data_IF_694509169068
#
_entry.id   IF_694509169068
#
_cell.length_a   1.000
_cell.length_b   1.000
_cell.length_c   1.000
_cell.angle_alpha   90.00
_cell.angle_beta   90.00
_cell.angle_gamma   90.00
#
_symmetry.space_group_name_H-M   'P 1'
#
loop_
_entity.id
_entity.type
_entity.pdbx_description
1 polymer ?
#
# COMPACT_ATOMS: atom_id res chain seq x y z
N UNK A 1 22.23 -13.21 -8.56
CA UNK A 1 21.02 -13.15 -7.42
C UNK A 1 20.79 -11.35 -7.50
N UNK A 2 19.58 -11.49 -7.99
CA UNK A 2 18.76 -10.14 -7.95
C UNK A 2 19.70 -9.63 -6.56
N UNK A 3 19.89 -8.00 -6.33
CA UNK A 3 19.48 -7.63 -5.03
C UNK A 3 18.15 -7.56 -4.55
N UNK A 4 18.45 -7.95 -2.93
CA UNK A 4 17.16 -8.02 -2.57
C UNK A 4 16.95 -6.61 -1.16
N UNK A 5 17.74 -5.58 -1.60
CA UNK A 5 17.67 -4.29 -0.50
C UNK A 5 16.14 -3.52 -0.95
N UNK A 6 15.64 -3.72 0.21
CA UNK A 6 14.30 -2.89 0.16
C UNK A 6 14.24 -1.98 1.51
N UNK A 7 14.26 -0.54 0.66
CA UNK A 7 13.87 0.59 1.54
C UNK A 7 12.20 0.38 2.06
N UNK A 8 11.81 0.68 3.59
CA UNK A 8 10.61 0.83 4.12
C UNK A 8 10.91 2.40 4.52
N UNK A 9 10.17 3.56 4.21
CA UNK A 9 10.10 4.88 4.54
C UNK A 9 9.74 4.65 5.55
N UNK A 10 10.50 5.78 7.04
CA UNK A 10 10.65 6.08 7.88
C UNK A 10 9.50 7.23 7.64
N UNK A 11 8.76 7.91 8.54
CA UNK A 11 8.16 9.42 8.10
C UNK A 11 7.38 9.68 9.30
N UNK A 12 7.70 8.83 10.09
CA UNK A 12 7.35 9.14 11.74
C UNK A 12 5.93 8.10 11.87
N UNK A 13 5.39 7.61 10.94
CA UNK A 13 3.89 6.70 10.85
C UNK A 13 4.44 5.60 10.27
N UNK A 14 3.14 4.69 10.52
CA UNK A 14 3.18 3.21 10.34
C UNK A 14 3.67 1.94 11.38
N UNK A 15 3.35 0.72 11.01
CA UNK A 15 3.68 -0.44 12.17
C UNK A 15 4.91 -0.87 11.06
N UNK A 16 6.22 0.33 10.69
CA UNK A 16 7.61 -0.19 10.75
C UNK A 16 8.33 -1.36 10.80
N UNK A 17 7.78 -1.62 12.29
CA UNK A 17 8.82 -3.17 12.82
C UNK A 17 8.24 -4.62 12.24
N UNK A 18 6.62 -4.37 12.22
CA UNK A 18 6.11 -5.66 11.90
C UNK A 18 6.29 -5.79 9.89
N UNK A 19 6.35 -4.59 9.22
CA UNK A 19 6.09 -4.71 7.86
C UNK A 19 7.96 -5.28 7.89
N UNK A 20 9.06 -4.80 8.31
CA UNK A 20 10.27 -4.75 8.39
C UNK A 20 10.41 -6.51 8.68
N UNK A 21 9.83 -7.18 9.37
CA UNK A 21 9.89 -8.62 10.14
C UNK A 21 9.19 -9.31 8.62
N UNK A 22 8.21 -9.35 8.52
CA UNK A 22 7.78 -9.50 7.47
C UNK A 22 8.36 -9.50 6.18
N UNK A 23 8.88 -8.81 5.60
CA UNK A 23 9.91 -8.37 4.58
C UNK A 23 11.22 -9.43 4.87
N UNK A 24 11.91 -9.23 6.10
CA UNK A 24 13.30 -10.01 6.32
C UNK A 24 12.37 -11.42 5.94
N UNK A 25 11.14 -12.06 6.43
CA UNK A 25 10.61 -13.32 6.41
C UNK A 25 10.60 -14.29 5.29
N UNK A 26 10.22 -12.43 4.24
CA UNK A 26 9.74 -12.92 3.03
C UNK A 26 11.13 -13.12 2.10
N UNK A 27 12.24 -12.88 2.89
CA UNK A 27 13.46 -13.42 2.13
C UNK A 27 14.27 -12.06 1.66
N UNK A 28 13.62 -10.51 2.15
CA UNK A 28 14.13 -9.17 1.84
C UNK A 28 15.38 -9.19 2.37
N UNK A 29 15.88 -7.87 2.21
CA UNK A 29 17.30 -7.36 3.43
C UNK A 29 16.53 -5.96 2.95
N UNK A 30 15.26 -5.68 4.34
CA UNK A 30 14.46 -4.50 4.50
C UNK A 30 15.65 -3.54 5.34
N UNK A 31 15.49 -1.73 4.71
CA UNK A 31 16.22 -1.00 5.58
C UNK A 31 15.05 -0.04 5.86
N UNK A 32 14.90 0.05 7.30
CA UNK A 32 13.93 1.38 7.49
C UNK A 32 14.80 2.95 7.92
N UNK A 33 14.23 3.76 6.99
CA UNK A 33 15.12 4.63 6.89
C UNK A 33 13.93 6.34 6.13
N UNK A 34 14.31 7.25 6.64
CA UNK A 34 13.99 8.66 6.49
C UNK A 34 14.86 9.41 5.03
N UNK A 35 16.05 8.80 5.24
CA UNK A 35 16.83 9.57 4.80
C UNK A 35 16.47 9.74 3.00
N UNK A 36 16.25 10.57 2.67
CA UNK A 36 16.18 11.25 0.79
C UNK A 36 16.87 10.65 0.05
N UNK A 37 17.93 10.56 0.41
CA UNK A 37 19.25 10.02 -0.69
C UNK A 37 18.68 8.56 -1.04
N UNK A 38 18.83 8.02 0.03
CA UNK A 38 18.63 6.09 0.38
C UNK A 38 17.30 5.99 -0.32
N UNK A 39 16.04 6.81 0.15
CA UNK A 39 14.77 6.66 -0.25
C UNK A 39 14.85 6.75 -2.21
N UNK A 40 15.92 7.26 -2.56
CA UNK A 40 15.75 7.90 -4.13
C UNK A 40 16.84 6.81 -4.44
N UNK A 41 17.42 6.65 -4.05
CA UNK A 41 18.55 5.27 -4.52
C UNK A 41 17.31 3.56 -4.36
N UNK A 42 17.14 3.42 -3.74
CA UNK A 42 16.47 2.43 -3.54
C UNK A 42 16.15 1.64 -4.50
N UNK A 43 16.02 0.21 -5.18
CA UNK A 43 15.75 -0.59 -5.68
C UNK A 43 14.22 -0.72 -5.79
N UNK A 44 14.06 -1.09 -4.11
CA UNK A 44 12.24 -1.45 -4.53
C UNK A 44 12.40 -0.49 -2.52
N UNK A 45 10.95 0.00 -2.77
CA UNK A 45 10.43 1.17 -1.73
C UNK A 45 8.78 0.52 -1.64
N UNK A 46 8.81 0.49 -0.13
CA UNK A 46 7.81 0.09 0.66
C UNK A 46 6.88 1.54 1.23
N UNK A 47 5.83 1.92 1.22
CA UNK A 47 5.69 2.98 1.57
C UNK A 47 4.03 2.45 2.89
N UNK A 48 4.56 2.11 4.05
CA UNK A 48 2.96 1.92 4.97
C UNK A 48 2.80 3.00 5.80
N UNK A 49 1.64 3.07 6.22
CA UNK A 49 0.61 3.40 7.02
C UNK A 49 0.02 3.69 7.72
N UNK A 50 -0.58 4.41 8.73
CA UNK A 50 -1.71 3.83 9.60
C UNK A 50 -1.95 5.03 10.12
N UNK A 51 -3.45 5.39 10.77
CA UNK A 51 -4.14 6.50 11.40
C UNK A 51 -4.79 7.27 10.02
N UNK A 52 -4.60 8.62 10.02
CA UNK A 52 -5.77 9.69 9.21
C UNK A 52 -4.83 9.79 7.86
N UNK A 53 -5.29 10.74 7.14
CA UNK A 53 -4.84 10.85 5.93
C UNK A 53 -4.28 12.05 5.73
N UNK A 54 -4.58 13.09 6.36
CA UNK A 54 -4.31 14.25 6.40
C UNK A 54 -3.03 14.05 7.49
N UNK A 55 -3.05 13.69 8.72
CA UNK A 55 -1.72 13.06 9.39
C UNK A 55 -0.71 12.68 8.58
N UNK A 56 -0.91 11.92 7.55
CA UNK A 56 -0.08 10.70 6.70
C UNK A 56 0.82 11.67 5.64
N UNK A 57 -0.48 12.29 5.24
CA UNK A 57 0.36 13.93 4.09
C UNK A 57 1.34 15.05 4.89
N UNK A 58 0.73 15.44 5.87
CA UNK A 58 1.45 16.33 7.17
C UNK A 58 3.17 16.10 7.07
N UNK A 59 2.89 14.27 7.74
CA UNK A 59 4.17 13.96 8.20
C UNK A 59 5.27 13.57 6.85
N UNK A 60 4.93 12.82 5.71
CA UNK A 60 5.27 12.94 4.55
C UNK A 60 6.20 14.33 4.25
N UNK A 61 5.15 15.12 4.26
CA UNK A 61 5.48 16.48 3.59
C UNK A 61 6.80 17.35 5.23
N UNK A 62 6.52 16.79 6.10
CA UNK A 62 7.65 17.49 6.91
C UNK A 62 8.63 16.74 6.72
N UNK A 63 9.17 15.24 6.69
CA UNK A 63 10.06 14.47 6.70
C UNK A 63 10.62 14.66 5.23
N UNK A 64 9.87 15.55 4.47
CA UNK A 64 10.47 16.14 2.76
C UNK A 64 10.91 14.69 2.05
N UNK A 65 10.24 13.73 2.38
CA UNK A 65 10.38 12.47 1.46
C UNK A 65 9.65 12.37 0.19
N UNK A 66 8.57 13.40 0.23
CA UNK A 66 7.44 13.15 -0.90
C UNK A 66 8.37 13.53 -2.25
N UNK A 67 9.27 14.22 -2.71
CA UNK A 67 9.79 14.14 -3.69
C UNK A 67 11.01 13.06 -4.29
N UNK A 68 11.45 12.26 -3.31
CA UNK A 68 12.33 10.79 -3.33
C UNK A 68 11.57 9.79 -3.87
N UNK A 69 10.14 9.75 -3.17
CA UNK A 69 9.31 8.69 -3.52
C UNK A 69 8.74 9.08 -4.77
N UNK A 70 8.60 10.22 -5.24
CA UNK A 70 8.22 10.27 -6.47
C UNK A 70 8.87 10.07 -7.47
N UNK A 71 10.33 10.76 -7.66
CA UNK A 71 11.41 9.78 -8.39
C UNK A 71 11.73 8.82 -8.37
N UNK A 72 11.22 7.68 -7.47
CA UNK A 72 11.59 6.17 -7.47
C UNK A 72 10.56 5.86 -7.89
N UNK A 73 9.55 6.27 -8.07
CA UNK A 73 7.99 5.50 -9.01
C UNK A 73 8.28 6.56 -10.20
N UNK A 74 8.52 7.37 -10.83
CA UNK A 74 8.98 7.65 -12.26
C UNK A 74 9.94 7.11 -12.53
N UNK A 75 10.97 6.62 -12.17
CA UNK A 75 12.27 5.77 -12.55
C UNK A 75 11.94 4.52 -13.04
N UNK A 76 10.58 4.39 -13.07
CA UNK A 76 9.88 2.59 -12.83
C UNK A 76 10.08 1.59 -12.12
N UNK A 77 10.91 2.06 -10.72
CA UNK A 77 11.14 0.94 -9.56
C UNK A 77 10.35 0.32 -9.18
N UNK A 78 10.00 -0.86 -8.62
CA UNK A 78 9.15 -1.16 -7.80
C UNK A 78 8.87 -0.50 -6.93
N UNK A 79 7.51 -0.27 -6.31
CA UNK A 79 7.22 0.45 -5.24
C UNK A 79 5.35 -0.34 -4.38
N UNK A 80 5.46 -0.45 -3.08
CA UNK A 80 4.69 -1.13 -2.77
C UNK A 80 4.20 -0.02 -1.68
N UNK A 81 2.93 0.41 -1.73
CA UNK A 81 2.12 1.17 -0.54
C UNK A 81 0.71 0.20 0.29
N UNK A 82 1.04 0.52 1.97
CA UNK A 82 0.47 -0.44 2.76
C UNK A 82 -0.57 0.18 3.08
N UNK A 83 -1.45 0.21 3.33
CA UNK A 83 -3.42 0.27 4.05
C UNK A 83 -3.28 2.21 3.77
N UNK A 84 -2.70 3.05 4.42
CA UNK A 84 -2.61 4.09 4.04
C UNK A 84 -1.74 4.66 3.49
N UNK A 85 -0.63 3.77 2.81
CA UNK A 85 0.44 3.89 2.07
C UNK A 85 -0.24 3.59 0.75
N UNK A 86 -1.20 3.17 0.39
CA UNK A 86 -2.22 2.74 -0.66
C UNK A 86 -2.78 4.35 -1.16
N UNK A 87 -3.31 4.53 0.06
CA UNK A 87 -4.67 5.75 -0.17
C UNK A 87 -3.72 6.88 0.00
N UNK A 88 -3.08 7.49 0.11
CA UNK A 88 -2.03 8.52 -0.58
C UNK A 88 -1.62 8.37 -1.54
N UNK A 89 -1.61 6.98 -2.51
CA UNK A 89 -1.36 7.41 -3.79
C UNK A 89 -2.23 8.08 -4.84
N UNK A 90 -3.34 7.89 -4.63
CA UNK A 90 -4.77 8.82 -4.66
C UNK A 90 -4.56 10.63 -4.49
N UNK A 91 -5.59 11.65 -5.17
CA UNK A 91 -5.48 12.57 -5.42
C UNK A 91 -5.62 13.10 -4.09
N UNK A 92 -6.99 12.64 -3.87
CA UNK A 92 -7.83 12.78 -2.52
C UNK A 92 -7.97 12.49 -1.69
N UNK A 93 -8.71 12.64 -0.12
CA UNK A 93 -9.37 12.28 0.35
C UNK A 93 -10.75 12.71 1.00
N UNK A 94 -11.62 12.33 1.46
CA UNK A 94 -13.16 12.44 1.91
C UNK A 94 -12.61 12.69 3.32
N UNK A 95 -11.91 11.94 4.02
CA UNK A 95 -11.63 12.01 5.83
C UNK A 95 -10.57 13.20 5.60
N UNK A 96 -9.81 13.93 4.89
CA UNK A 96 -9.27 15.27 4.86
C UNK A 96 -9.33 16.09 3.66
N UNK A 97 -10.14 16.79 3.80
CA UNK A 97 -11.07 17.44 2.47
C UNK A 97 -9.61 18.91 2.80
N UNK A 98 -9.40 19.26 1.28
CA UNK A 98 -8.41 20.01 0.61
C UNK A 98 -6.80 19.51 0.79
N UNK A 99 -6.90 18.59 1.61
CA UNK A 99 -5.47 17.63 1.52
C UNK A 99 -5.00 16.93 0.02
N UNK A 100 -4.27 17.12 -0.61
CA UNK A 100 -3.61 16.19 -1.62
C UNK A 100 -2.85 15.15 -1.17
N UNK A 101 -3.39 14.10 -1.89
CA UNK A 101 -2.30 12.66 -1.83
C UNK A 101 -0.81 13.03 -2.80
N UNK A 102 -0.20 11.74 -3.28
CA UNK A 102 0.70 12.00 -4.25
C UNK A 102 0.04 12.00 -5.56
N UNK A 103 -0.92 11.78 -5.93
CA UNK A 103 -1.57 11.95 -7.26
C UNK A 103 -0.92 10.57 -8.25
N UNK A 104 -0.63 9.73 -7.74
CA UNK A 104 0.12 8.69 -8.78
C UNK A 104 -1.38 8.08 -9.26
N UNK A 105 -2.41 7.30 -9.03
CA UNK A 105 -3.58 6.84 -9.02
C UNK A 105 -4.93 8.02 -9.23
N UNK A 106 -5.28 8.52 -10.54
CA UNK A 106 -6.46 9.46 -10.29
C UNK A 106 -7.54 8.83 -9.66
N UNK A 107 -8.25 9.74 -8.93
CA UNK A 107 -9.56 9.05 -7.90
C UNK A 107 -9.37 9.69 -6.57
N UNK A 108 -10.29 9.32 -5.47
CA UNK A 108 -9.96 9.90 -4.20
C UNK A 108 -10.84 8.59 -3.58
N UNK A 109 -9.99 8.94 -1.71
CA UNK A 109 -10.33 7.82 -0.95
C UNK A 109 -11.63 8.51 -0.20
N UNK A 110 -12.85 7.39 -0.54
CA UNK A 110 -14.30 7.78 0.24
C UNK A 110 -14.98 6.77 1.43
N UNK A 111 -15.23 7.37 2.50
CA UNK A 111 -16.10 6.55 3.26
C UNK A 111 -16.10 5.10 2.34
N UNK A 112 -16.08 4.06 3.19
CA UNK A 112 -16.92 2.71 2.99
C UNK A 112 -18.27 2.90 3.00
N UNK A 113 -19.03 2.97 1.59
CA UNK A 113 -20.26 2.78 0.92
C UNK A 113 -20.75 1.88 1.97
N UNK A 114 -20.96 1.26 3.39
CA UNK A 114 -21.55 -0.13 3.52
C UNK A 114 -22.57 0.54 4.51
N UNK A 115 -23.28 -0.31 5.09
CA UNK A 115 -24.26 -0.75 6.05
C UNK A 115 -23.95 -1.14 7.47
N UNK A 116 -22.63 -1.67 7.05
CA UNK A 116 -22.11 -2.86 7.83
C UNK A 116 -21.19 -1.53 8.88
N UNK A 117 -20.88 -2.25 10.44
CA UNK A 117 -20.17 -1.78 11.19
C UNK A 117 -18.56 -1.31 10.55
N UNK A 118 -18.17 0.43 10.58
CA UNK A 118 -17.02 0.94 10.43
C UNK A 118 -16.49 0.96 11.52
N UNK A 119 -14.81 0.32 11.63
CA UNK A 119 -14.02 0.00 10.80
C UNK A 119 -14.21 -1.24 9.69
N UNK A 120 -14.17 -1.43 8.45
CA UNK A 120 -13.67 -2.71 8.08
C UNK A 120 -12.69 -3.52 9.10
N UNK A 121 -12.57 -4.22 10.02
CA UNK A 121 -11.69 -4.58 10.89
C UNK A 121 -11.88 -6.52 10.67
N UNK A 122 -10.80 -6.81 10.75
CA UNK A 122 -10.81 -8.24 10.52
C UNK A 122 -10.29 -9.31 9.13
N UNK A 123 -10.64 -10.43 8.92
CA UNK A 123 -10.07 -11.10 7.78
C UNK A 123 -11.25 -11.08 6.85
N UNK A 124 -11.15 -10.89 5.75
CA UNK A 124 -11.57 -10.66 4.33
C UNK A 124 -11.50 -11.46 3.27
N UNK A 125 -12.69 -12.21 2.73
CA UNK A 125 -11.72 -12.77 1.15
C UNK A 125 -11.30 -11.86 -0.12
N UNK A 126 -10.54 -11.93 -0.25
CA UNK A 126 -9.97 -11.54 -1.98
C UNK A 126 -10.73 -12.03 -2.98
N UNK A 127 -11.07 -10.62 -3.77
CA UNK A 127 -11.94 -11.50 -5.30
C UNK A 127 -10.69 -10.91 -6.00
N UNK A 128 -10.03 -11.71 -6.95
CA UNK A 128 -8.91 -11.13 -7.99
C UNK A 128 -9.50 -10.42 -9.23
N UNK A 129 -9.21 -9.41 -9.91
CA UNK A 129 -10.26 -8.23 -10.98
C UNK A 129 -8.98 -8.51 -11.97
N UNK A 130 -8.18 -7.86 -12.20
CA UNK A 130 -6.70 -8.04 -12.92
C UNK A 130 -5.67 -8.22 -12.27
N UNK A 131 -4.64 -8.86 -13.33
CA UNK A 131 -3.75 -9.70 -12.88
C UNK A 131 -2.88 -8.62 -12.36
N UNK A 132 -2.28 -8.93 -11.36
CA UNK A 132 -0.85 -8.62 -10.70
C UNK A 132 -0.31 -9.98 -10.03
N UNK A 133 1.39 -9.82 -10.91
CA UNK A 133 2.12 -10.77 -10.32
C UNK A 133 1.83 -11.04 -8.36
N UNK A 134 1.87 -10.01 -8.02
CA UNK A 134 1.82 -9.81 -6.35
C UNK A 134 1.05 -10.94 -5.62
N UNK A 135 0.00 -10.81 -6.60
CA UNK A 135 -1.78 -11.56 -6.08
C UNK A 135 -1.88 -12.87 -6.47
N UNK A 136 -0.94 -13.83 -7.60
CA UNK A 136 -0.66 -14.93 -8.08
C UNK A 136 -1.27 -15.90 -7.09
N UNK A 137 -2.28 -16.37 -6.98
CA UNK A 137 -2.64 -17.87 -6.10
C UNK A 137 -3.56 -17.44 -5.14
N UNK A 138 -4.09 -16.18 -5.10
CA UNK A 138 -4.89 -14.97 -4.22
C UNK A 138 -5.81 -15.30 -4.38
N UNK A 139 -6.46 -15.46 -5.09
CA UNK A 139 -7.96 -15.70 -5.64
C UNK A 139 -8.17 -16.77 -4.48
N UNK A 140 -9.71 -15.59 -3.69
CA UNK A 140 -10.78 -16.55 -2.29
C UNK A 140 -9.90 -16.43 -1.59
N UNK A 141 -8.56 -16.05 -1.32
CA UNK A 141 -8.07 -15.92 0.16
C UNK A 141 -7.98 -14.92 1.14
N UNK A 142 -7.96 -15.35 2.46
CA UNK A 142 -8.10 -14.13 3.25
C UNK A 142 -7.28 -13.49 3.70
N UNK A 143 -7.46 -12.27 3.80
CA UNK A 143 -6.48 -11.45 4.07
C UNK A 143 -7.20 -10.30 5.64
N UNK A 144 -5.91 -9.98 6.17
CA UNK A 144 -6.47 -8.96 7.18
C UNK A 144 -6.90 -7.73 7.14
N UNK A 145 -8.05 -6.98 7.49
CA UNK A 145 -8.32 -5.66 7.01
C UNK A 145 -8.45 -4.78 8.35
N UNK A 146 -8.35 -3.57 8.07
CA UNK A 146 -8.74 -2.32 9.41
C UNK A 146 -8.35 -1.15 9.06
N UNK A 147 -9.56 -0.60 8.08
CA UNK A 147 -9.96 0.55 7.83
C UNK A 147 -11.67 1.30 7.58
N UNK A 148 -11.82 2.60 7.61
CA UNK A 148 -12.87 3.35 7.39
C UNK A 148 -12.60 3.71 6.04
N UNK A 149 -11.95 4.00 5.36
CA UNK A 149 -11.82 4.81 3.89
C UNK A 149 -11.40 3.60 2.99
N UNK A 150 -12.17 3.82 2.03
CA UNK A 150 -11.20 2.67 0.46
C UNK A 150 -11.20 3.59 -0.35
N UNK A 151 -10.64 3.55 -1.37
CA UNK A 151 -9.98 4.04 -2.76
C UNK A 151 -11.13 4.02 -3.46
N UNK A 152 -11.22 4.83 -4.39
CA UNK A 152 -12.30 4.90 -5.69
C UNK A 152 -11.34 5.56 -6.93
N UNK A 153 -10.85 4.52 -7.24
CA UNK A 153 -10.29 4.82 -8.37
C UNK A 153 -11.23 5.73 -9.55
N UNK A 154 -10.57 6.35 -10.76
CA UNK A 154 -11.35 6.63 -11.98
C UNK A 154 -11.23 6.04 -13.00
N UNK A 155 -10.19 5.04 -12.99
CA UNK A 155 -9.44 3.91 -13.82
C UNK A 155 -9.68 2.76 -13.14
N UNK A 156 -10.71 2.14 -13.81
CA UNK A 156 -11.13 0.52 -12.76
C UNK A 156 -10.18 -0.93 -13.16
N UNK A 157 -9.12 -0.28 -14.37
CA UNK A 157 -8.00 -1.17 -15.07
C UNK A 157 -7.12 -1.10 -13.81
N UNK A 158 -6.77 -0.20 -12.88
CA UNK A 158 -5.73 -0.42 -11.65
C UNK A 158 -6.03 -1.19 -10.44
N UNK A 159 -7.74 -1.59 -10.55
CA UNK A 159 -7.97 -2.28 -9.05
C UNK A 159 -7.40 -4.34 -9.91
N UNK A 160 -6.44 -4.46 -8.84
CA UNK A 160 -6.03 -5.94 -9.18
C UNK A 160 -6.79 -6.80 -8.12
N UNK A 161 -7.76 -6.38 -7.39
CA UNK A 161 -8.36 -7.10 -6.00
C UNK A 161 -9.51 -6.08 -5.48
N UNK A 162 -10.57 -7.02 -4.94
CA UNK A 162 -12.16 -6.39 -4.75
C UNK A 162 -12.24 -7.54 -3.19
N UNK A 163 -12.87 -6.81 -2.09
CA UNK A 163 -13.19 -7.91 -1.28
C UNK A 163 -14.79 -7.22 -0.97
N UNK A 164 -15.53 -8.13 -0.47
CA UNK A 164 -16.97 -7.71 -0.31
C UNK A 164 -17.02 -7.04 1.18
N UNK A 165 -17.62 -6.07 1.55
CA UNK A 165 -18.17 -5.39 3.22
C UNK A 165 -19.48 -4.97 2.95
N UNK A 166 -20.64 -5.38 2.38
CA UNK A 166 -21.98 -5.00 2.09
C UNK A 166 -21.91 -4.18 1.00
N UNK A 167 -20.12 -3.60 0.53
CA UNK A 167 -20.67 -2.81 -0.70
C UNK A 167 -18.66 -3.62 -1.29
N UNK A 168 -18.57 -3.10 -2.84
CA UNK A 168 -17.63 -3.63 -3.10
C UNK A 168 -16.48 -2.74 -2.69
N UNK A 169 -15.23 -3.11 -1.79
CA UNK A 169 -14.31 -2.13 -1.50
C UNK A 169 -12.81 -2.93 -2.06
N UNK A 170 -12.37 -1.76 -2.86
CA UNK A 170 -11.26 -1.68 -3.29
C UNK A 170 -9.66 -2.54 -2.76
N UNK A 171 -9.53 -3.95 -2.89
CA UNK A 171 -8.12 -4.06 -1.76
C UNK A 171 -6.94 -4.24 -2.15
N UNK A 172 -6.71 -3.91 -3.59
CA UNK A 172 -5.69 -3.84 -3.96
C UNK A 172 -5.76 -3.19 -5.19
N UNK A 173 -4.72 -2.16 -5.92
CA UNK A 173 -4.38 -1.55 -7.44
C UNK A 173 -3.14 -1.86 -7.38
N UNK A 174 -2.77 -1.65 -8.92
CA UNK A 174 -1.44 -1.68 -9.17
C UNK A 174 -1.57 -1.02 -11.17
N UNK A 175 -0.78 -0.54 -11.30
CA UNK A 175 -0.10 -0.31 -12.32
C UNK A 175 1.43 -0.29 -13.10
N UNK A 176 1.89 -0.77 -14.13
CA UNK A 176 3.68 -0.75 -13.99
C UNK A 176 4.24 -1.21 -12.54
N UNK A 177 4.70 -0.70 -12.55
CA UNK A 177 5.91 -0.63 -11.09
C UNK A 177 5.18 -0.33 -10.00
N UNK A 178 4.10 0.28 -9.65
CA UNK A 178 3.21 0.79 -8.28
C UNK A 178 2.40 -0.57 -8.44
N UNK A 179 2.36 -0.93 -7.04
CA UNK A 179 1.19 -1.17 -6.47
C UNK A 179 0.66 -1.15 -4.76
N UNK A 180 -0.36 -1.50 -4.49
CA UNK A 180 -0.81 -1.04 -3.18
C UNK A 180 -2.08 -1.66 -2.60
N UNK A 181 -1.73 -1.90 -1.22
CA UNK A 181 -2.42 -3.47 -0.54
C UNK A 181 -3.23 -1.98 0.47
N UNK A 182 -4.47 -2.76 0.56
CA UNK A 182 -5.57 -2.14 1.50
C UNK A 182 -5.47 -2.82 2.39
N UNK A 183 -5.59 -3.88 2.68
CA UNK A 183 -4.97 -4.79 3.93
C UNK A 183 -3.35 -4.87 4.46
N UNK A 184 -3.42 -5.37 5.27
CA UNK A 184 -1.83 -5.30 6.15
C UNK A 184 -1.34 -6.73 5.69
N UNK A 185 -0.48 -6.96 4.95
CA UNK A 185 0.07 -8.31 4.67
C UNK A 185 1.01 -9.12 5.23
N UNK A 186 1.94 -7.79 6.55
CA UNK A 186 2.41 -8.37 7.49
C UNK A 186 1.52 -8.76 8.39
N UNK A 187 0.37 -8.93 8.71
CA UNK A 187 -0.33 -9.32 9.13
C UNK A 187 -1.67 -10.59 8.72
N UNK A 188 -1.42 -10.85 7.41
CA UNK A 188 -1.75 -11.81 6.75
C UNK A 188 -2.02 -13.25 6.44
N UNK A 189 -0.85 -13.85 7.74
CA UNK A 189 -0.49 -14.82 7.76
C UNK A 189 0.78 -15.00 5.94
N UNK A 190 0.07 -16.60 5.87
CA UNK A 190 1.50 -16.83 4.70
C UNK A 190 1.08 -16.44 3.51
N UNK A 191 -0.57 -16.00 3.15
CA UNK A 191 -0.89 -15.78 2.02
C UNK A 191 0.07 -13.90 1.95
N UNK A 192 -0.15 -13.05 3.01
CA UNK A 192 0.73 -11.78 2.96
C UNK A 192 2.52 -11.79 2.73
N UNK A 193 2.62 -13.11 3.47
CA UNK A 193 3.99 -13.51 3.45
C UNK A 193 4.37 -13.78 1.87
N UNK A 194 3.63 -14.55 1.25
CA UNK A 194 3.77 -15.26 -0.22
C UNK A 194 3.53 -13.99 -1.15
N UNK A 195 2.97 -12.46 -0.84
CA UNK A 195 2.86 -11.34 -1.73
C UNK A 195 3.80 -10.65 -1.76
N UNK A 196 4.50 -10.11 0.12
CA UNK A 196 5.80 -9.74 0.13
C UNK A 196 7.00 -10.47 -0.49
N UNK A 197 6.84 -11.89 -0.83
CA UNK A 197 7.88 -12.75 -1.30
C UNK A 197 8.15 -12.47 -2.99
N UNK A 198 6.98 -12.15 -3.08
CA UNK A 198 6.55 -11.87 -4.74
C UNK A 198 7.43 -10.65 -4.84
N UNK A 199 6.98 -9.77 -3.98
CA UNK A 199 7.90 -8.11 -4.35
C UNK A 199 8.82 -8.13 -4.14
N UNK A 200 9.60 -8.90 -3.41
CA UNK A 200 11.53 -9.26 -2.67
C UNK A 200 11.86 -9.74 -4.45
N UNK A 201 11.12 -10.65 -5.06
CA UNK A 201 11.34 -11.29 -6.23
C UNK A 201 11.34 -10.74 -7.10
N UNK A 202 10.44 -9.15 -7.34
CA UNK A 202 10.55 -8.70 -8.74
C UNK A 202 12.07 -7.68 -8.80
#
# INVERSE_FOLDING_TARGET
MGNKNIVIVDYGMGNLHSVNKAVALAGGNPDITGDKAIIAAAEKLILPGVGAFGDCMTNLEKAGVIPAIKAHIAAGKPFLGICLGMQVLFEESEEAPGVKGLGVFPGKVVLIPTSLKIPHMGWNRLQLKTYSPLLAGAEGQYVYFVHSYCCCPKDEEVITAVSDYGAEVVAAVGRDNVSGFQYHPEKSSTVGLEMLRRFVEL
#
